data_IF_436495009936
#
_entry.id   IF_436495009936
#
_cell.length_a   1.000
_cell.length_b   1.000
_cell.length_c   1.000
_cell.angle_alpha   90.00
_cell.angle_beta   90.00
_cell.angle_gamma   90.00
#
_symmetry.space_group_name_H-M   'P 1'
#
loop_
_entity.id
_entity.type
_entity.pdbx_description
1 polymer ?
#
# COMPACT_ATOMS: atom_id res chain seq x y z
N UNK A 1 -42.29 -51.22 -28.17
CA UNK A 1 -41.01 -51.31 -28.58
C UNK A 1 -40.96 -49.82 -27.64
N UNK A 2 -40.99 -49.53 -26.37
CA UNK A 2 -41.25 -48.22 -25.23
C UNK A 2 -40.29 -47.00 -26.15
N UNK A 3 -40.58 -45.95 -26.74
CA UNK A 3 -39.98 -45.09 -26.82
C UNK A 3 -40.26 -44.26 -25.00
N UNK A 4 -38.91 -44.13 -24.52
CA UNK A 4 -38.66 -43.90 -23.07
C UNK A 4 -38.77 -42.22 -23.51
N UNK A 5 -39.60 -41.63 -23.02
CA UNK A 5 -39.76 -40.03 -23.05
C UNK A 5 -38.85 -39.37 -22.09
N UNK A 6 -37.45 -39.16 -22.47
CA UNK A 6 -36.30 -38.65 -21.56
C UNK A 6 -36.97 -37.18 -21.03
N UNK A 7 -37.68 -37.00 -19.68
CA UNK A 7 -37.50 -36.64 -18.69
C UNK A 7 -36.34 -35.00 -18.72
N UNK A 8 -37.46 -34.27 -19.25
CA UNK A 8 -36.43 -32.73 -19.29
C UNK A 8 -36.15 -32.61 -17.78
N UNK A 9 -34.81 -32.96 -17.35
CA UNK A 9 -34.09 -33.04 -16.11
C UNK A 9 -34.71 -31.35 -15.54
N UNK A 10 -35.05 -31.22 -14.26
CA UNK A 10 -35.59 -29.59 -13.86
C UNK A 10 -34.22 -29.08 -13.17
N UNK A 11 -34.24 -27.98 -14.62
CA UNK A 11 -33.25 -26.57 -14.04
C UNK A 11 -33.26 -26.53 -12.56
N UNK A 12 -33.09 -26.63 -11.59
CA UNK A 12 -33.73 -25.83 -10.42
C UNK A 12 -31.94 -25.42 -9.55
N UNK A 13 -31.98 -24.35 -9.89
CA UNK A 13 -31.07 -23.08 -8.94
C UNK A 13 -31.22 -23.50 -7.59
N UNK A 14 -30.26 -23.59 -6.86
CA UNK A 14 -29.88 -23.64 -5.54
C UNK A 14 -28.66 -21.93 -5.00
N UNK A 15 -29.28 -21.54 -4.81
CA UNK A 15 -28.30 -20.81 -3.50
C UNK A 15 -27.05 -21.20 -3.45
N UNK A 16 -25.97 -20.23 -4.25
CA UNK A 16 -24.76 -20.45 -3.79
C UNK A 16 -23.91 -20.39 -2.10
N UNK A 17 -23.37 -20.71 -1.77
CA UNK A 17 -22.83 -21.17 -0.83
C UNK A 17 -20.89 -20.66 -0.97
N UNK A 18 -20.16 -20.20 -0.05
CA UNK A 18 -19.21 -19.92 0.34
C UNK A 18 -18.13 -20.73 -1.07
N UNK A 19 -18.37 -22.47 -0.49
CA UNK A 19 -17.75 -23.40 -0.91
C UNK A 19 -18.08 -23.17 -2.57
N UNK A 20 -18.88 -22.59 -3.09
CA UNK A 20 -18.89 -22.59 -4.73
C UNK A 20 -18.28 -21.82 -5.16
N UNK A 21 -17.86 -20.77 -4.65
CA UNK A 21 -16.88 -19.41 -5.54
C UNK A 21 -16.03 -19.51 -6.24
N UNK A 22 -15.33 -21.26 -5.88
CA UNK A 22 -14.10 -21.23 -6.67
C UNK A 22 -14.66 -21.88 -8.18
N UNK A 23 -15.80 -22.14 -8.05
CA UNK A 23 -16.82 -22.88 -9.21
C UNK A 23 -16.90 -21.23 -10.38
N UNK A 24 -17.40 -20.50 -9.38
CA UNK A 24 -18.18 -19.90 -9.84
C UNK A 24 -17.11 -18.64 -10.81
N UNK A 25 -15.72 -18.51 -10.21
CA UNK A 25 -14.91 -17.94 -10.35
C UNK A 25 -14.39 -18.74 -11.61
N UNK A 26 -13.77 -19.85 -11.85
CA UNK A 26 -13.98 -20.49 -13.06
C UNK A 26 -14.90 -20.08 -13.90
N UNK A 27 -15.96 -20.20 -13.83
CA UNK A 27 -17.07 -20.09 -15.26
C UNK A 27 -16.96 -18.62 -15.72
N UNK A 28 -16.70 -17.84 -14.41
CA UNK A 28 -16.28 -16.42 -14.85
C UNK A 28 -15.30 -16.30 -16.11
N UNK A 29 -14.08 -17.07 -15.14
CA UNK A 29 -13.07 -17.11 -15.91
C UNK A 29 -13.19 -17.26 -17.54
N UNK A 30 -13.78 -18.44 -17.60
CA UNK A 30 -13.68 -19.64 -18.75
C UNK A 30 -14.89 -18.57 -20.05
N UNK A 31 -16.15 -18.25 -19.62
CA UNK A 31 -16.96 -17.65 -20.29
C UNK A 31 -17.37 -16.52 -20.07
N UNK A 32 -17.25 -15.61 -19.03
CA UNK A 32 -17.25 -14.36 -19.59
C UNK A 32 -16.09 -13.13 -19.65
N UNK A 33 -15.17 -13.17 -18.76
CA UNK A 33 -13.90 -12.65 -19.18
C UNK A 33 -13.28 -12.85 -20.82
N UNK A 34 -13.15 -11.86 -21.72
CA UNK A 34 -12.34 -11.91 -22.77
C UNK A 34 -10.81 -12.58 -22.39
N UNK A 35 -10.42 -12.77 -21.48
CA UNK A 35 -9.21 -13.25 -21.47
C UNK A 35 -9.39 -14.04 -19.89
N UNK A 36 -8.76 -15.42 -19.82
CA UNK A 36 -9.42 -16.57 -18.96
C UNK A 36 -7.89 -15.86 -17.62
N UNK A 37 -8.37 -15.88 -16.58
CA UNK A 37 -7.46 -16.11 -15.12
C UNK A 37 -6.71 -16.87 -15.22
N UNK A 38 -5.20 -16.68 -14.48
CA UNK A 38 -4.14 -17.42 -14.18
C UNK A 38 -4.74 -18.06 -12.78
N UNK A 39 -3.91 -18.64 -12.50
CA UNK A 39 -4.22 -19.73 -10.97
C UNK A 39 -4.00 -19.01 -10.01
N UNK A 40 -3.17 -17.91 -9.69
CA UNK A 40 -3.14 -16.89 -8.72
C UNK A 40 -4.08 -15.93 -8.47
N UNK A 41 -4.51 -15.35 -9.76
CA UNK A 41 -5.95 -14.52 -10.03
C UNK A 41 -7.31 -14.83 -9.50
N UNK A 42 -7.50 -16.38 -9.97
CA UNK A 42 -8.89 -17.67 -9.50
C UNK A 42 -8.43 -17.78 -8.19
N UNK A 43 -7.05 -17.83 -7.38
CA UNK A 43 -7.22 -17.90 -6.20
C UNK A 43 -7.60 -16.34 -5.19
N UNK A 44 -7.66 -15.48 -5.53
CA UNK A 44 -8.09 -14.08 -5.17
C UNK A 44 -9.57 -13.53 -5.10
N UNK A 45 -10.27 -14.42 -6.42
CA UNK A 45 -11.31 -14.69 -7.19
C UNK A 45 -12.27 -15.37 -5.62
N UNK A 46 -11.70 -16.63 -5.66
CA UNK A 46 -12.32 -17.41 -4.92
C UNK A 46 -12.32 -16.79 -3.60
N UNK A 47 -11.29 -16.43 -3.03
CA UNK A 47 -11.38 -16.28 -1.57
C UNK A 47 -12.36 -14.92 -1.22
N UNK A 48 -12.56 -13.80 -2.03
CA UNK A 48 -13.28 -12.56 -2.18
C UNK A 48 -14.37 -13.22 -2.14
N UNK A 49 -14.84 -13.66 -3.21
CA UNK A 49 -16.28 -13.95 -3.28
C UNK A 49 -16.48 -15.49 -2.01
N UNK A 50 -15.69 -16.31 -2.06
CA UNK A 50 -16.59 -16.96 -0.49
C UNK A 50 -16.55 -15.91 0.87
N UNK A 51 -15.68 -14.60 1.03
CA UNK A 51 -16.54 -13.93 1.95
C UNK A 51 -17.67 -13.20 1.75
N UNK A 52 -17.89 -12.70 0.69
CA UNK A 52 -19.08 -12.25 0.17
C UNK A 52 -20.09 -12.52 0.05
N UNK A 53 -20.02 -14.06 -0.48
CA UNK A 53 -21.40 -15.11 -0.27
C UNK A 53 -21.82 -15.54 1.23
N UNK A 54 -20.60 -15.20 2.03
CA UNK A 54 -21.10 -15.32 3.69
C UNK A 54 -22.31 -14.53 4.70
N UNK A 55 -22.33 -14.60 5.63
CA UNK A 55 -23.44 -14.01 5.84
C UNK A 55 -23.10 -12.79 6.57
N UNK A 56 -24.01 -11.44 6.08
CA UNK A 56 -23.49 -9.95 5.66
C UNK A 56 -22.99 -9.39 4.78
N UNK A 57 -22.24 -10.31 4.01
CA UNK A 57 -21.78 -9.83 2.58
C UNK A 57 -22.70 -9.70 1.64
N UNK A 58 -22.37 -8.88 0.44
CA UNK A 58 -23.36 -8.13 -0.47
C UNK A 58 -23.00 -8.81 -1.77
N UNK A 59 -23.13 -10.02 -2.00
CA UNK A 59 -23.28 -10.95 -3.30
C UNK A 59 -24.44 -12.47 -2.75
N UNK A 60 -25.37 -12.09 -3.97
CA UNK A 60 -26.12 -13.13 -4.18
C UNK A 60 -26.04 -13.90 -5.21
N UNK A 61 -25.81 -15.57 -5.42
CA UNK A 61 -25.44 -16.18 -6.28
C UNK A 61 -26.56 -17.49 -6.33
N UNK A 62 -26.93 -17.37 -8.05
CA UNK A 62 -27.93 -18.93 -7.51
C UNK A 62 -27.03 -20.03 -8.43
N UNK A 63 -26.61 -21.40 -8.69
CA UNK A 63 -25.86 -22.20 -9.30
C UNK A 63 -26.66 -23.36 -9.70
N UNK A 64 -26.47 -23.50 -10.61
CA UNK A 64 -26.85 -25.33 -11.16
C UNK A 64 -25.78 -26.20 -11.33
N UNK A 65 -25.71 -27.18 -10.50
CA UNK A 65 -24.81 -28.38 -10.70
C UNK A 65 -24.83 -29.27 -12.15
N UNK A 66 -23.58 -29.68 -12.17
CA UNK A 66 -23.26 -30.82 -13.36
C UNK A 66 -23.58 -31.78 -13.18
N UNK A 67 -24.37 -32.75 -13.89
CA UNK A 67 -24.46 -33.77 -13.74
C UNK A 67 -22.56 -35.00 -13.69
N UNK A 68 -21.90 -33.97 -14.44
CA UNK A 68 -20.69 -34.62 -14.39
C UNK A 68 -19.65 -34.07 -13.42
N UNK A 69 -20.30 -33.68 -12.60
CA UNK A 69 -19.20 -32.72 -11.22
C UNK A 69 -19.11 -31.00 -11.60
N UNK A 70 -19.08 -30.53 -10.41
CA UNK A 70 -18.77 -28.88 -10.84
C UNK A 70 -20.16 -27.92 -10.83
N UNK A 71 -20.03 -26.59 -11.72
CA UNK A 71 -21.28 -26.49 -11.89
C UNK A 71 -21.78 -25.90 -13.70
N UNK A 72 -22.73 -26.62 -14.09
CA UNK A 72 -23.06 -26.22 -14.97
C UNK A 72 -23.35 -24.90 -15.76
N UNK A 73 -24.15 -24.00 -14.44
CA UNK A 73 -24.33 -22.43 -15.07
C UNK A 73 -24.25 -21.58 -13.50
N UNK A 74 -24.08 -20.34 -13.44
CA UNK A 74 -24.10 -19.82 -12.52
C UNK A 74 -24.56 -18.06 -12.81
N UNK A 75 -24.92 -17.67 -12.04
CA UNK A 75 -25.56 -16.25 -12.23
C UNK A 75 -25.04 -15.12 -10.59
N UNK A 76 -24.96 -14.43 -11.02
CA UNK A 76 -23.82 -14.11 -9.48
C UNK A 76 -24.29 -12.03 -9.69
N UNK A 77 -24.72 -11.88 -8.99
CA UNK A 77 -25.18 -10.18 -8.27
C UNK A 77 -24.51 -9.66 -6.90
N UNK A 78 -24.14 -8.50 -6.76
CA UNK A 78 -23.27 -8.00 -6.14
C UNK A 78 -23.73 -6.32 -5.73
N UNK A 79 -24.97 -6.50 -4.60
CA UNK A 79 -25.68 -4.83 -4.69
C UNK A 79 -24.79 -4.10 -3.57
N UNK A 80 -24.99 -2.94 -3.69
CA UNK A 80 -24.35 -1.46 -3.66
C UNK A 80 -25.00 -0.95 -3.23
N UNK A 81 -24.96 0.40 -2.31
CA UNK A 81 -25.82 1.06 -1.99
C UNK A 81 -25.68 2.52 -2.79
N UNK A 82 -26.31 3.28 -3.20
CA UNK A 82 -26.80 4.11 -3.78
C UNK A 82 -27.80 5.33 -3.21
N UNK A 83 -27.82 6.59 -3.57
CA UNK A 83 -28.75 7.51 -3.00
C UNK A 83 -30.16 7.25 -3.28
N UNK A 84 -30.75 7.32 -1.93
CA UNK A 84 -32.86 6.72 -2.73
C UNK A 84 -32.70 7.85 -3.73
N UNK A 85 -33.89 7.13 -4.72
CA UNK A 85 -34.86 7.97 -5.36
C UNK A 85 -36.03 7.07 -5.33
N UNK A 86 -37.17 7.68 -6.00
CA UNK A 86 -38.45 7.39 -6.36
C UNK A 86 -38.22 5.36 -6.93
N UNK A 87 -37.57 5.30 -7.76
CA UNK A 87 -37.56 4.25 -8.55
C UNK A 87 -36.94 2.97 -7.46
N UNK A 88 -36.34 3.85 -6.72
CA UNK A 88 -34.96 2.67 -5.30
C UNK A 88 -34.99 3.11 -4.53
N UNK A 89 -36.32 3.18 -3.79
CA UNK A 89 -36.23 4.01 -2.51
C UNK A 89 -35.38 3.63 -0.96
N UNK A 90 -35.03 2.61 -1.52
CA UNK A 90 -34.12 1.87 -0.31
C UNK A 90 -32.49 2.34 -0.76
N UNK A 91 -32.55 2.87 -1.68
CA UNK A 91 -31.20 3.41 -1.49
C UNK A 91 -30.27 1.82 -2.30
N UNK A 92 -30.58 1.09 -2.55
CA UNK A 92 -30.17 -0.10 -2.78
C UNK A 92 -30.00 -0.56 -4.70
N UNK A 93 -28.84 -0.68 -5.50
CA UNK A 93 -28.95 -1.19 -6.47
C UNK A 93 -27.96 -2.41 -6.35
N UNK A 94 -28.35 -3.59 -7.69
CA UNK A 94 -27.59 -4.68 -7.80
C UNK A 94 -27.08 -5.08 -9.43
N UNK A 95 -25.98 -5.18 -9.50
CA UNK A 95 -24.89 -5.41 -10.87
C UNK A 95 -25.24 -6.69 -10.62
N UNK A 96 -25.62 -7.12 -11.65
CA UNK A 96 -25.47 -8.81 -12.40
C UNK A 96 -23.70 -8.98 -13.33
N UNK A 97 -23.02 -9.38 -12.08
CA UNK A 97 -22.04 -9.20 -11.91
C UNK A 97 -21.52 -10.51 -13.34
N UNK A 98 -21.74 -11.78 -13.04
CA UNK A 98 -21.29 -12.94 -14.34
C UNK A 98 -22.47 -13.42 -14.52
N UNK A 99 -22.46 -14.21 -15.58
CA UNK A 99 -23.67 -15.38 -15.44
C UNK A 99 -22.97 -15.92 -16.89
N UNK A 100 -22.69 -17.21 -16.21
CA UNK A 100 -22.08 -17.96 -17.00
C UNK A 100 -22.73 -19.36 -17.22
N UNK A 101 -22.79 -19.95 -18.47
CA UNK A 101 -22.70 -21.44 -18.89
C UNK A 101 -22.24 -22.13 -19.49
N UNK A 102 -21.89 -23.75 -19.35
CA UNK A 102 -21.02 -24.04 -19.95
C UNK A 102 -21.51 -24.62 -21.20
N UNK A 103 -20.55 -24.72 -21.98
CA UNK A 103 -20.84 -25.08 -23.71
C UNK A 103 -22.12 -26.18 -23.75
N UNK A 104 -21.45 -27.31 -23.03
CA UNK A 104 -22.41 -27.87 -23.15
C UNK A 104 -24.38 -28.45 -22.66
N UNK A 105 -24.44 -27.23 -21.80
CA UNK A 105 -25.77 -26.78 -21.22
C UNK A 105 -26.21 -25.39 -21.77
N UNK A 106 -25.54 -24.69 -23.15
CA UNK A 106 -26.10 -23.62 -23.52
C UNK A 106 -27.72 -24.14 -24.04
N UNK A 107 -28.48 -22.45 -24.23
CA UNK A 107 -29.56 -22.49 -25.31
C UNK A 107 -30.41 -24.13 -24.51
N UNK A 108 -30.56 -24.20 -23.35
CA UNK A 108 -31.33 -25.18 -22.92
C UNK A 108 -32.29 -24.03 -21.46
N UNK A 109 -31.73 -23.44 -21.30
CA UNK A 109 -32.76 -22.23 -20.54
C UNK A 109 -31.83 -22.14 -18.98
N UNK A 110 -30.30 -22.66 -19.19
CA UNK A 110 -29.60 -22.68 -17.89
C UNK A 110 -29.66 -21.12 -16.98
N UNK A 111 -29.25 -20.46 -17.95
CA UNK A 111 -28.50 -19.18 -17.62
C UNK A 111 -30.42 -17.94 -17.55
N UNK A 112 -31.27 -18.80 -17.98
CA UNK A 112 -33.02 -17.80 -17.44
C UNK A 112 -32.84 -18.54 -16.00
N UNK A 113 -32.70 -19.43 -16.00
CA UNK A 113 -32.67 -20.04 -14.62
C UNK A 113 -32.23 -19.55 -13.72
N UNK A 114 -31.28 -19.30 -13.58
CA UNK A 114 -30.33 -18.67 -12.22
C UNK A 114 -30.48 -17.19 -12.58
N UNK A 115 -30.62 -16.75 -13.50
CA UNK A 115 -30.59 -14.93 -13.30
C UNK A 115 -31.95 -14.65 -12.79
N UNK A 116 -33.50 -15.24 -13.19
CA UNK A 116 -34.81 -15.65 -12.44
C UNK A 116 -35.00 -15.46 -11.15
N UNK A 117 -33.87 -16.62 -10.54
CA UNK A 117 -33.61 -16.73 -9.31
C UNK A 117 -33.01 -15.88 -8.19
N UNK A 118 -32.20 -15.60 -9.35
CA UNK A 118 -30.89 -14.37 -8.40
C UNK A 118 -32.08 -12.81 -8.18
N UNK A 119 -32.54 -12.40 -9.44
CA UNK A 119 -33.41 -11.15 -9.49
C UNK A 119 -34.26 -10.99 -8.41
N UNK A 120 -35.26 -12.42 -8.20
CA UNK A 120 -36.56 -13.13 -7.25
C UNK A 120 -35.87 -12.76 -6.14
N UNK A 121 -34.80 -13.43 -5.59
CA UNK A 121 -33.87 -13.13 -4.25
C UNK A 121 -33.35 -11.61 -3.58
N UNK A 122 -32.92 -10.94 -4.98
CA UNK A 122 -32.47 -9.59 -4.67
C UNK A 122 -34.12 -8.72 -4.47
N UNK A 123 -35.10 -8.81 -5.25
CA UNK A 123 -36.22 -8.05 -4.92
C UNK A 123 -36.70 -8.42 -3.41
N UNK A 124 -36.38 -9.61 -3.21
CA UNK A 124 -36.94 -10.24 -1.44
C UNK A 124 -36.39 -9.41 -0.81
N UNK A 125 -35.28 -9.06 -0.81
CA UNK A 125 -34.23 -8.29 0.06
C UNK A 125 -34.44 -6.53 -0.30
N UNK A 126 -35.28 -6.27 -1.28
CA UNK A 126 -35.65 -4.72 -1.41
C UNK A 126 -35.03 -4.35 -2.54
N UNK A 127 -33.59 -4.83 -3.06
CA UNK A 127 -33.30 -3.99 -4.53
C UNK A 127 -34.26 -3.81 -5.77
N UNK A 128 -34.27 -3.00 -6.52
CA UNK A 128 -35.08 -2.36 -7.52
C UNK A 128 -34.99 -1.74 -8.24
N UNK A 129 -33.10 -1.26 -8.35
CA UNK A 129 -32.42 -1.36 -9.72
C UNK A 129 -31.30 -2.24 -10.12
N UNK A 130 -31.42 -2.75 -11.07
CA UNK A 130 -30.59 -3.45 -11.26
C UNK A 130 -29.91 -3.00 -12.77
N UNK A 131 -28.42 -3.67 -12.51
CA UNK A 131 -27.50 -3.27 -13.50
C UNK A 131 -26.94 -4.85 -14.23
N UNK A 132 -26.39 -4.71 -15.17
CA UNK A 132 -25.80 -5.46 -16.19
C UNK A 132 -24.97 -4.93 -16.95
N UNK A 133 -24.14 -5.74 -17.80
CA UNK A 133 -23.09 -5.67 -19.25
C UNK A 133 -23.61 -6.77 -19.92
N UNK A 134 -24.58 -7.01 -21.04
CA UNK A 134 -24.78 -7.92 -22.31
C UNK A 134 -24.08 -7.62 -23.40
N UNK A 135 -23.12 -8.65 -23.68
CA UNK A 135 -22.76 -9.16 -24.78
C UNK A 135 -24.07 -8.99 -26.39
N UNK A 136 -24.42 -9.01 -27.21
CA UNK A 136 -25.40 -8.92 -28.25
C UNK A 136 -25.97 -10.12 -28.58
N UNK A 137 -25.16 -11.37 -28.08
CA UNK A 137 -25.77 -12.66 -27.98
C UNK A 137 -26.35 -12.66 -27.19
N UNK A 138 -26.50 -12.08 -25.84
CA UNK A 138 -26.80 -12.54 -24.46
C UNK A 138 -28.30 -11.25 -24.37
N UNK A 139 -27.82 -10.22 -25.14
CA UNK A 139 -28.94 -8.73 -24.78
C UNK A 139 -30.51 -10.01 -24.95
N UNK A 140 -31.13 -10.38 -25.91
CA UNK A 140 -32.30 -11.03 -26.02
C UNK A 140 -33.08 -11.27 -24.74
N UNK A 141 -32.12 -12.34 -23.93
CA UNK A 141 -32.29 -13.05 -23.06
C UNK A 141 -32.98 -12.05 -21.54
N UNK A 142 -31.86 -10.81 -21.69
CA UNK A 142 -31.78 -9.95 -20.35
C UNK A 142 -33.21 -8.93 -21.16
N UNK A 143 -33.68 -8.62 -22.13
CA UNK A 143 -34.64 -8.05 -22.51
C UNK A 143 -36.24 -8.79 -21.87
N UNK A 144 -36.44 -10.03 -22.62
CA UNK A 144 -37.05 -10.41 -22.20
C UNK A 144 -37.41 -10.65 -20.44
N UNK A 145 -36.07 -10.51 -19.96
CA UNK A 145 -36.49 -10.41 -18.36
C UNK A 145 -36.63 -9.06 -17.38
N UNK A 146 -36.91 -7.80 -18.53
CA UNK A 146 -37.85 -6.70 -18.69
C UNK A 146 -36.05 -5.33 -18.26
N UNK A 147 -35.02 -5.90 -18.58
CA UNK A 147 -33.85 -5.11 -18.92
C UNK A 147 -33.94 -4.02 -20.03
N UNK A 148 -33.55 -3.23 -20.28
CA UNK A 148 -33.85 -2.31 -21.17
C UNK A 148 -32.17 -1.53 -21.55
N UNK A 149 -31.75 -1.40 -22.76
CA UNK A 149 -30.52 -0.94 -22.91
C UNK A 149 -30.45 0.79 -22.28
N UNK A 150 -29.17 0.92 -21.96
CA UNK A 150 -29.38 2.41 -21.97
C UNK A 150 -27.59 2.68 -22.60
N UNK A 151 -28.28 4.08 -23.77
CA UNK A 151 -26.61 4.69 -24.05
C UNK A 151 -25.77 5.41 -23.30
N UNK A 152 -26.16 5.70 -21.57
CA UNK A 152 -25.14 6.09 -21.10
C UNK A 152 -24.57 5.53 -20.06
N UNK A 153 -24.07 4.55 -20.27
CA UNK A 153 -22.75 3.50 -19.49
C UNK A 153 -22.04 4.30 -20.20
N UNK A 154 -20.86 4.86 -19.55
CA UNK A 154 -19.31 4.83 -19.69
C UNK A 154 -18.89 4.26 -18.34
N UNK A 155 -17.77 3.69 -18.91
CA UNK A 155 -16.73 2.58 -17.96
C UNK A 155 -15.58 2.96 -18.21
N UNK A 156 -14.54 3.54 -17.49
CA UNK A 156 -13.39 3.49 -17.49
C UNK A 156 -12.65 2.67 -16.29
N UNK A 157 -11.58 2.33 -16.60
CA UNK A 157 -10.93 1.50 -15.57
C UNK A 157 -9.25 2.47 -15.43
N UNK A 158 -9.31 2.50 -14.27
CA UNK A 158 -8.22 3.38 -13.81
C UNK A 158 -6.93 2.49 -12.67
N UNK A 159 -6.17 1.49 -13.31
CA UNK A 159 -5.41 0.90 -12.53
C UNK A 159 -4.22 1.75 -12.33
N UNK A 160 -3.65 2.11 -10.76
CA UNK A 160 -2.75 2.87 -9.82
C UNK A 160 -1.55 2.62 -11.16
N UNK A 161 -0.83 3.56 -11.32
CA UNK A 161 0.84 3.49 -11.85
C UNK A 161 1.41 2.13 -11.42
N UNK A 162 1.87 1.30 -11.72
CA UNK A 162 2.60 -0.03 -11.70
C UNK A 162 3.75 1.13 -11.96
N UNK A 163 5.11 1.45 -11.38
CA UNK A 163 6.07 2.52 -11.94
C UNK A 163 6.96 1.69 -12.81
N UNK A 164 6.50 2.06 -14.25
CA UNK A 164 7.40 1.41 -15.34
C UNK A 164 8.71 2.60 -15.96
N UNK A 165 9.40 1.63 -15.83
CA UNK A 165 10.59 2.01 -16.62
C UNK A 165 10.04 3.20 -17.76
N UNK A 166 10.55 4.43 -17.53
CA UNK A 166 11.04 5.56 -18.61
C UNK A 166 9.41 6.48 -19.39
N UNK A 167 8.99 7.74 -19.09
CA UNK A 167 8.01 8.04 -19.52
C UNK A 167 7.38 8.69 -20.92
N UNK A 168 6.60 9.35 -21.96
CA UNK A 168 5.71 10.76 -21.14
C UNK A 168 4.06 10.56 -21.38
N UNK A 169 3.42 11.63 -20.49
CA UNK A 169 2.18 11.30 -20.45
C UNK A 169 1.84 12.62 -20.38
N UNK A 170 0.24 13.19 -21.21
CA UNK A 170 -1.11 13.75 -20.92
C UNK A 170 -2.02 13.84 -21.30
N UNK A 171 -3.42 13.93 -21.08
CA UNK A 171 -3.85 14.86 -20.49
C UNK A 171 -4.87 14.55 -19.56
N UNK A 172 -5.55 14.91 -18.34
CA UNK A 172 -5.96 16.02 -17.54
C UNK A 172 -6.17 16.06 -16.23
N UNK A 173 -5.41 17.15 -16.43
CA UNK A 173 -5.01 18.28 -15.03
C UNK A 173 -4.72 17.64 -13.69
N UNK A 174 -3.59 16.72 -13.46
CA UNK A 174 -2.59 16.80 -12.64
C UNK A 174 -1.91 17.98 -12.35
N UNK A 175 -1.29 18.36 -10.93
CA UNK A 175 -0.24 19.39 -11.14
C UNK A 175 0.74 18.60 -11.84
N UNK A 176 1.25 19.16 -12.88
CA UNK A 176 3.05 18.46 -13.41
C UNK A 176 3.89 18.09 -11.74
N UNK A 177 4.29 17.05 -11.62
CA UNK A 177 5.29 16.59 -10.86
C UNK A 177 6.18 17.80 -9.81
N UNK A 178 6.64 18.82 -10.93
CA UNK A 178 6.74 19.46 -9.95
C UNK A 178 6.10 20.92 -9.82
N UNK A 179 4.69 20.97 -10.05
CA UNK A 179 3.79 21.71 -9.51
C UNK A 179 3.30 21.28 -7.99
N UNK A 180 3.24 19.82 -8.44
CA UNK A 180 2.96 18.88 -7.03
C UNK A 180 3.54 19.55 -5.43
N UNK A 181 4.61 18.85 -5.95
CA UNK A 181 6.10 19.13 -5.25
C UNK A 181 6.30 20.58 -4.57
N UNK A 182 5.94 21.33 -5.63
CA UNK A 182 6.06 22.98 -4.76
C UNK A 182 4.56 23.20 -3.71
N UNK A 183 3.57 22.50 -3.65
CA UNK A 183 2.25 22.42 -3.16
C UNK A 183 2.68 21.28 -1.75
N UNK A 184 3.32 20.19 -1.15
CA UNK A 184 3.69 19.66 -0.45
C UNK A 184 4.88 19.97 0.40
N UNK A 185 4.91 20.01 1.81
CA UNK A 185 5.65 19.89 3.06
C UNK A 185 6.90 20.02 2.54
N UNK A 186 8.21 20.42 2.50
CA UNK A 186 9.42 20.65 1.94
C UNK A 186 9.87 20.66 3.46
N UNK A 187 10.82 19.75 3.22
CA UNK A 187 11.89 19.90 4.28
C UNK A 187 13.33 19.33 4.17
N UNK A 188 14.63 19.79 4.61
CA UNK A 188 16.01 19.59 4.94
C UNK A 188 16.13 18.33 5.47
N UNK A 189 17.13 17.62 4.94
CA UNK A 189 17.21 15.98 5.80
C UNK A 189 18.78 16.35 5.87
N UNK A 190 19.26 15.24 6.93
CA UNK A 190 20.73 15.17 7.03
C UNK A 190 20.48 13.53 7.86
N UNK A 191 22.25 12.91 7.78
CA UNK A 191 22.12 11.33 8.03
C UNK A 191 23.39 11.84 9.06
N UNK A 192 23.45 10.95 10.14
CA UNK A 192 24.62 10.90 10.96
C UNK A 192 25.13 9.46 11.01
N UNK A 193 26.40 9.58 11.89
CA UNK A 193 26.70 8.34 12.00
C UNK A 193 26.93 8.11 13.32
N UNK A 194 26.46 7.41 14.12
CA UNK A 194 26.64 7.20 16.07
C UNK A 194 28.10 6.09 16.04
N UNK A 195 29.24 6.34 16.80
CA UNK A 195 30.44 5.79 16.87
C UNK A 195 30.70 5.58 18.19
N UNK A 196 30.88 4.55 19.27
CA UNK A 196 31.74 4.51 20.04
C UNK A 196 33.20 4.28 20.18
N UNK A 197 33.60 4.21 21.31
CA UNK A 197 35.49 3.14 21.26
C UNK A 197 34.87 2.07 21.78
N UNK A 198 35.57 0.82 22.17
CA UNK A 198 35.35 -0.35 22.83
C UNK A 198 34.90 -0.07 24.10
N UNK A 199 34.76 1.24 24.81
CA UNK A 199 34.42 0.89 26.32
C UNK A 199 32.52 1.66 26.42
N UNK A 200 32.32 1.32 24.61
CA UNK A 200 30.96 2.32 24.90
C UNK A 200 30.99 3.38 24.87
N UNK A 201 31.99 4.17 24.73
CA UNK A 201 31.48 6.43 25.09
C UNK A 201 31.32 6.79 23.28
N UNK A 202 30.91 7.59 23.33
CA UNK A 202 30.45 8.23 22.04
C UNK A 202 31.34 9.22 21.84
N UNK A 203 31.72 9.23 20.63
CA UNK A 203 32.66 9.58 19.58
C UNK A 203 31.56 11.23 19.70
N UNK A 204 32.38 12.60 19.65
CA UNK A 204 31.87 13.66 19.01
C UNK A 204 32.90 14.71 18.34
N UNK A 205 32.53 15.32 17.76
CA UNK A 205 33.41 16.34 16.48
C UNK A 205 32.83 17.39 16.88
N UNK A 206 33.92 18.65 17.24
CA UNK A 206 33.92 19.87 17.58
C UNK A 206 33.35 20.59 16.00
N UNK A 207 32.44 21.57 16.06
CA UNK A 207 31.97 22.49 15.10
C UNK A 207 33.10 23.79 15.29
N UNK A 208 33.62 24.36 13.97
CA UNK A 208 34.29 25.52 13.81
C UNK A 208 33.36 26.64 13.94
N UNK A 209 32.51 26.50 13.71
CA UNK A 209 31.22 27.54 12.73
C UNK A 209 30.48 27.55 13.46
N UNK A 210 29.77 26.51 14.82
CA UNK A 210 28.47 26.30 15.43
C UNK A 210 29.06 26.49 17.33
N UNK A 211 28.94 27.75 17.57
CA UNK A 211 29.22 27.83 19.07
C UNK A 211 28.23 27.68 19.93
N UNK A 212 26.81 27.94 19.52
CA UNK A 212 25.69 26.70 20.22
C UNK A 212 25.40 25.48 20.18
N UNK A 213 26.17 24.98 19.20
CA UNK A 213 26.08 23.39 19.19
C UNK A 213 27.55 22.72 19.17
N UNK A 214 28.41 23.41 19.65
CA UNK A 214 29.82 22.85 19.77
C UNK A 214 30.02 21.27 19.53
N UNK A 215 29.63 20.72 19.38
CA UNK A 215 29.62 19.18 19.67
C UNK A 215 28.96 18.48 18.90
N UNK A 216 29.26 17.95 17.84
CA UNK A 216 28.04 16.87 16.64
C UNK A 216 28.22 15.70 16.51
N UNK A 217 27.63 14.67 16.06
CA UNK A 217 27.82 13.59 15.87
C UNK A 217 28.63 13.36 14.23
N UNK A 218 29.22 12.24 13.87
CA UNK A 218 30.00 12.64 12.16
C UNK A 218 28.66 12.41 11.30
N UNK A 219 28.74 13.84 10.59
CA UNK A 219 27.59 13.77 9.58
C UNK A 219 26.98 14.72 8.84
N UNK A 220 26.32 14.82 7.91
CA UNK A 220 26.30 16.22 7.63
C UNK A 220 24.76 16.29 6.90
N UNK A 221 24.47 16.89 5.71
CA UNK A 221 22.94 17.19 5.04
C UNK A 221 23.28 16.57 3.55
N UNK A 222 21.85 15.66 3.45
CA UNK A 222 21.83 15.50 1.92
C UNK A 222 21.67 15.95 1.11
N UNK A 223 22.76 15.22 0.11
CA UNK A 223 22.83 15.64 -1.11
C UNK A 223 21.68 15.57 -1.95
N UNK A 224 21.10 15.95 -3.41
CA UNK A 224 20.62 15.70 -4.26
C UNK A 224 20.23 14.26 -4.54
N UNK A 225 19.68 13.49 -4.44
CA UNK A 225 19.32 12.24 -4.65
C UNK A 225 20.36 11.05 -4.00
N UNK A 226 20.76 11.71 -2.43
CA UNK A 226 21.20 10.71 -2.13
C UNK A 226 20.60 9.95 -1.09
N UNK A 227 20.27 8.75 -0.68
CA UNK A 227 19.75 7.97 0.23
C UNK A 227 20.34 7.90 1.72
N UNK A 228 19.60 8.32 3.01
CA UNK A 228 20.08 8.75 4.18
C UNK A 228 20.94 7.64 4.57
N UNK A 229 21.28 6.39 3.81
CA UNK A 229 22.80 5.79 4.86
C UNK A 229 23.75 5.85 3.57
N UNK A 230 23.55 6.75 2.52
CA UNK A 230 24.85 7.44 1.41
C UNK A 230 25.31 8.36 1.81
N UNK A 231 24.69 9.44 2.08
CA UNK A 231 25.41 10.33 3.11
C UNK A 231 25.12 10.36 4.27
N UNK A 232 25.58 9.22 5.17
CA UNK A 232 26.43 8.83 6.45
C UNK A 232 27.26 8.36 5.97
N UNK A 233 27.74 7.36 5.17
CA UNK A 233 28.90 7.25 4.25
C UNK A 233 29.43 7.70 4.26
N UNK A 234 29.43 8.98 3.21
CA UNK A 234 29.95 9.68 2.24
C UNK A 234 30.37 11.08 3.56
N UNK A 235 29.65 11.44 4.32
CA UNK A 235 30.08 12.42 5.60
C UNK A 235 31.00 11.67 6.37
N UNK A 236 30.80 10.69 6.80
CA UNK A 236 31.96 9.63 7.75
C UNK A 236 33.75 9.72 6.69
N UNK A 237 33.42 9.45 5.40
CA UNK A 237 34.58 9.50 4.88
C UNK A 237 34.89 10.81 4.76
N UNK A 238 34.58 11.84 4.18
CA UNK A 238 34.62 13.20 4.36
C UNK A 238 35.15 14.20 5.81
N UNK A 239 34.31 14.00 6.63
CA UNK A 239 34.58 14.73 7.92
C UNK A 239 36.16 13.57 9.22
N UNK A 240 36.21 12.41 8.61
CA UNK A 240 36.69 11.68 9.52
C UNK A 240 37.95 10.87 8.71
N UNK A 241 37.63 10.99 7.70
CA UNK A 241 38.61 9.95 6.88
C UNK A 241 38.42 8.36 6.81
N UNK A 242 37.13 7.69 8.13
CA UNK A 242 36.80 6.27 7.81
C UNK A 242 36.07 6.05 7.17
N UNK A 243 36.21 4.66 6.62
CA UNK A 243 35.07 4.07 5.77
C UNK A 243 34.64 3.24 6.27
N UNK A 244 33.06 3.73 6.26
CA UNK A 244 32.04 2.38 7.16
C UNK A 244 31.66 1.19 5.79
N UNK A 245 31.67 0.25 5.96
CA UNK A 245 31.64 -1.08 5.55
C UNK A 245 30.85 -2.37 6.28
N UNK A 246 29.88 -1.10 7.23
CA UNK A 246 28.71 -2.42 7.87
C UNK A 246 27.72 -1.91 6.97
N UNK A 247 26.66 -3.07 7.17
CA UNK A 247 24.60 -2.92 6.59
C UNK A 247 24.44 -1.60 8.12
N UNK A 248 23.56 -0.65 6.95
CA UNK A 248 22.82 -0.10 7.97
C UNK A 248 22.18 -0.14 8.78
N UNK A 249 21.77 0.29 10.63
CA UNK A 249 21.17 -0.24 11.37
C UNK A 249 20.77 1.72 11.62
N UNK A 250 19.70 1.93 11.98
CA UNK A 250 18.90 3.09 12.51
C UNK A 250 18.85 2.81 14.17
N UNK A 251 19.61 4.02 14.89
CA UNK A 251 19.24 4.10 15.92
C UNK A 251 18.12 5.16 16.60
N UNK A 252 17.72 6.29 15.23
CA UNK A 252 17.26 7.02 16.25
C UNK A 252 16.71 8.33 14.59
N UNK A 253 15.91 8.40 14.71
CA UNK A 253 15.00 9.68 13.73
C UNK A 253 14.75 10.90 14.49
N UNK A 254 15.12 12.34 14.14
CA UNK A 254 14.90 13.29 14.43
C UNK A 254 14.20 14.38 13.46
N UNK A 255 13.05 15.08 14.13
CA UNK A 255 12.05 15.80 13.69
C UNK A 255 12.21 17.12 14.35
N UNK A 256 12.85 18.39 13.44
CA UNK A 256 12.25 19.72 13.67
C UNK A 256 11.35 20.35 13.14
N UNK A 257 10.32 21.45 13.98
CA UNK A 257 9.95 22.36 13.01
C UNK A 257 10.46 23.05 12.29
N UNK A 258 9.99 24.05 11.29
CA UNK A 258 10.19 25.19 10.82
C UNK A 258 10.53 26.35 12.28
N UNK A 259 11.14 27.37 12.15
CA UNK A 259 11.38 28.38 13.25
C UNK A 259 11.58 29.58 12.45
N UNK A 260 12.31 30.90 13.05
CA UNK A 260 12.45 32.21 12.63
C UNK A 260 13.68 32.51 11.68
N UNK A 261 14.53 31.73 12.44
CA UNK A 261 15.86 31.54 11.50
C UNK A 261 15.85 30.19 9.95
N UNK A 262 15.19 29.58 10.01
CA UNK A 262 15.08 28.36 9.17
C UNK A 262 14.09 27.72 9.00
N UNK A 263 13.18 27.94 7.03
CA UNK A 263 12.12 28.20 6.95
C UNK A 263 11.44 27.04 6.97
N UNK A 264 12.41 25.24 6.85
CA UNK A 264 11.75 24.26 6.64
C UNK A 264 11.67 23.57 7.71
N UNK A 265 10.91 22.54 7.74
CA UNK A 265 11.42 21.45 8.46
C UNK A 265 12.03 20.70 8.53
N UNK A 266 13.21 20.02 9.68
CA UNK A 266 14.32 18.97 9.30
C UNK A 266 14.19 17.37 10.22
N UNK A 267 14.26 16.88 8.93
CA UNK A 267 14.43 15.28 9.06
C UNK A 267 16.02 14.66 9.33
N UNK A 268 16.20 14.19 10.59
CA UNK A 268 17.49 14.18 10.82
C UNK A 268 17.70 11.83 11.00
N UNK A 269 18.51 11.19 10.50
CA UNK A 269 18.40 10.10 10.33
C UNK A 269 20.17 9.42 10.97
N UNK A 270 19.94 9.16 12.17
CA UNK A 270 21.03 8.75 12.65
C UNK A 270 21.46 6.87 12.52
N UNK A 271 22.83 6.47 12.45
CA UNK A 271 23.02 5.40 12.11
C UNK A 271 23.85 4.82 12.93
N UNK A 272 23.91 3.47 13.28
CA UNK A 272 24.92 3.06 14.46
C UNK A 272 26.48 2.60 13.33
N UNK A 273 27.46 3.25 13.55
CA UNK A 273 28.87 2.99 13.30
C UNK A 273 29.59 1.88 13.68
N UNK A 274 29.23 1.59 14.62
CA UNK A 274 29.74 0.28 15.08
C UNK A 274 30.79 0.87 16.27
N UNK A 275 31.90 0.20 16.76
CA UNK A 275 33.04 0.17 17.77
C UNK A 275 34.20 0.46 17.22
N UNK A 276 34.82 1.51 17.65
CA UNK A 276 35.79 1.97 16.63
C UNK A 276 37.20 1.70 17.69
N UNK A 277 37.98 1.15 16.72
CA UNK A 277 39.41 1.17 17.89
C UNK A 277 40.11 2.06 18.00
N UNK A 278 41.34 1.67 19.59
CA UNK A 278 42.20 3.35 19.40
C UNK A 278 42.71 3.16 18.29
N UNK A 279 43.40 2.87 17.43
CA UNK A 279 43.95 3.26 15.82
C UNK A 279 43.04 3.60 15.43
N UNK A 280 42.00 2.97 15.14
CA UNK A 280 40.90 3.87 14.35
C UNK A 280 40.65 5.19 14.70
N UNK A 281 40.25 5.12 15.98
CA UNK A 281 40.55 6.84 16.52
C UNK A 281 41.65 8.04 16.27
N UNK A 282 42.58 7.23 16.52
CA UNK A 282 43.71 8.24 16.08
C UNK A 282 43.76 8.55 14.32
N UNK A 283 43.56 7.53 13.46
CA UNK A 283 43.63 7.74 12.66
C UNK A 283 42.79 8.72 11.83
N UNK A 284 41.60 9.15 12.48
CA UNK A 284 40.60 10.01 12.21
C UNK A 284 41.32 11.19 11.64
N UNK A 285 41.14 11.75 10.64
CA UNK A 285 41.19 12.97 10.01
C UNK A 285 40.44 14.10 9.62
N UNK A 286 40.17 14.82 10.06
CA UNK A 286 39.02 15.87 10.08
C UNK A 286 39.20 16.61 9.48
N UNK A 287 38.05 17.18 8.52
CA UNK A 287 37.96 17.99 7.84
C UNK A 287 38.09 19.51 8.42
N UNK A 288 38.95 20.53 8.07
CA UNK A 288 39.68 21.26 9.21
C UNK A 288 38.88 22.53 8.59
N UNK A 289 37.91 22.84 8.21
CA UNK A 289 36.74 23.44 7.52
C UNK A 289 35.57 23.59 8.58
N UNK A 290 35.35 22.15 9.05
CA UNK A 290 34.08 21.95 9.61
C UNK A 290 34.37 21.56 11.36
N UNK A 291 35.67 20.83 11.02
CA UNK A 291 35.91 20.12 12.35
C UNK A 291 37.16 20.52 13.47
N UNK A 292 37.58 20.98 14.12
CA UNK A 292 38.85 21.33 14.82
C UNK A 292 39.52 20.27 16.07
N UNK A 293 37.97 19.12 16.20
CA UNK A 293 38.88 18.08 17.80
C UNK A 293 38.07 17.26 17.47
N UNK A 294 38.42 16.20 18.02
CA UNK A 294 37.66 14.96 18.22
C UNK A 294 38.04 14.30 19.53
N UNK A 295 36.71 13.99 19.49
CA UNK A 295 36.84 13.56 21.30
C UNK A 295 36.00 12.25 21.60
N UNK A 296 36.34 11.11 22.12
CA UNK A 296 35.71 10.32 23.06
C UNK A 296 35.42 10.54 24.10
N UNK A 297 34.40 10.22 24.90
CA UNK A 297 34.19 10.62 26.66
C UNK A 297 33.55 9.72 27.39
N UNK A 298 33.11 9.54 28.56
CA UNK A 298 32.02 9.12 29.29
C UNK A 298 30.84 9.82 28.82
N UNK A 299 29.77 9.25 29.02
CA UNK A 299 28.76 9.47 28.34
C UNK A 299 28.48 10.63 29.15
N UNK A 300 27.89 10.92 30.45
CA UNK A 300 28.00 12.01 31.88
C UNK A 300 28.85 13.14 31.04
N UNK A 301 30.13 12.75 31.19
CA UNK A 301 31.27 14.29 30.99
C UNK A 301 30.75 14.96 29.21
N UNK A 302 29.84 14.61 28.34
CA UNK A 302 29.80 15.43 27.41
C UNK A 302 28.43 16.40 28.43
N UNK A 303 27.71 16.07 29.24
CA UNK A 303 26.62 16.86 30.22
C UNK A 303 27.12 18.47 30.15
N UNK A 304 28.44 18.47 30.50
CA UNK A 304 28.98 20.08 30.71
C UNK A 304 29.83 20.38 29.10
N UNK A 305 29.60 19.69 28.32
CA UNK A 305 30.51 20.49 26.98
C UNK A 305 29.55 20.75 25.81
N UNK A 306 28.20 19.90 25.95
CA UNK A 306 26.81 20.33 24.93
C UNK A 306 25.67 21.09 25.78
N UNK A 307 25.02 22.13 25.09
CA UNK A 307 23.82 22.16 25.60
C UNK A 307 22.80 21.00 25.66
N UNK A 308 22.21 21.36 27.10
CA UNK A 308 21.06 20.15 27.36
C UNK A 308 20.01 19.34 26.28
N UNK A 309 19.89 20.38 25.47
CA UNK A 309 19.33 19.29 24.22
C UNK A 309 19.55 18.44 23.35
N UNK A 310 21.29 18.74 22.93
CA UNK A 310 21.90 17.72 22.35
C UNK A 310 22.51 16.92 23.28
N UNK A 311 22.68 16.57 24.49
CA UNK A 311 23.01 15.89 25.59
C UNK A 311 21.72 14.78 25.94
N UNK A 312 21.09 15.24 25.83
CA UNK A 312 19.51 14.54 25.65
C UNK A 312 19.37 13.75 24.53
N UNK A 313 19.85 14.38 23.28
CA UNK A 313 19.68 13.88 21.67
C UNK A 313 20.56 12.56 21.99
N UNK A 314 21.93 12.96 22.45
CA UNK A 314 23.27 11.57 22.70
C UNK A 314 22.64 10.83 23.46
N UNK A 315 22.22 10.74 24.67
CA UNK A 315 21.89 9.93 25.85
C UNK A 315 20.50 9.17 25.11
N UNK A 316 19.51 9.56 23.80
CA UNK A 316 18.73 8.63 23.91
C UNK A 316 19.04 7.82 22.51
N UNK A 317 20.22 8.39 21.77
CA UNK A 317 20.70 7.56 20.83
C UNK A 317 21.60 6.30 21.15
N UNK A 318 22.23 6.96 22.80
CA UNK A 318 23.76 5.91 23.36
C UNK A 318 22.12 4.80 24.20
N UNK A 319 21.07 4.93 24.63
CA UNK A 319 20.08 4.11 24.59
C UNK A 319 19.51 2.98 23.67
N UNK A 320 19.26 3.82 22.45
CA UNK A 320 18.66 2.63 21.23
C UNK A 320 19.92 1.94 21.08
N UNK A 321 20.76 2.52 20.81
CA UNK A 321 22.02 1.46 20.39
C UNK A 321 22.24 0.40 21.61
N UNK A 322 22.24 0.73 22.95
CA UNK A 322 22.19 -0.42 24.33
C UNK A 322 21.31 -1.14 24.55
N UNK A 323 19.71 -0.84 23.68
CA UNK A 323 18.53 -1.93 23.41
C UNK A 323 18.15 -2.17 22.74
N UNK A 324 18.64 -1.78 21.73
CA UNK A 324 17.89 -2.37 20.68
C UNK A 324 16.96 -1.68 19.77
N UNK A 325 16.27 -1.02 20.30
CA UNK A 325 14.96 -0.15 19.92
C UNK A 325 15.43 1.47 19.73
N UNK A 326 14.86 1.51 18.20
CA UNK A 326 15.27 2.69 17.80
C UNK A 326 14.69 4.15 18.35
N UNK A 327 14.83 5.32 18.79
CA UNK A 327 14.61 6.11 19.35
C UNK A 327 14.13 7.47 18.24
N UNK A 328 13.06 7.93 18.91
CA UNK A 328 12.25 9.22 18.00
C UNK A 328 12.54 10.02 19.06
N UNK A 329 13.00 11.48 18.17
CA UNK A 329 13.49 12.45 19.07
C UNK A 329 12.75 14.00 18.22
N UNK A 330 11.47 14.10 18.42
CA UNK A 330 10.35 14.68 17.75
C UNK A 330 10.25 16.52 18.23
N UNK A 331 11.28 16.98 19.25
CA UNK A 331 11.32 17.95 19.59
C UNK A 331 12.48 18.81 19.52
N UNK A 332 12.87 18.64 18.25
CA UNK A 332 14.27 19.57 17.83
C UNK A 332 13.46 20.93 17.04
N UNK A 333 12.62 21.38 17.74
CA UNK A 333 12.45 22.75 17.13
C UNK A 333 13.49 24.02 17.50
N UNK A 334 14.02 25.25 16.23
CA UNK A 334 15.07 26.02 16.10
C UNK A 334 14.96 26.86 17.42
N UNK A 335 13.86 27.18 17.75
CA UNK A 335 13.20 27.96 18.79
C UNK A 335 13.64 27.09 20.54
N UNK A 336 14.16 27.75 21.40
CA UNK A 336 13.97 27.79 23.15
C UNK A 336 12.11 27.32 23.50
N UNK A 337 12.27 26.11 24.02
CA UNK A 337 11.16 26.26 24.69
C UNK A 337 11.75 25.18 25.91
#
# INVERSE_FOLDING_TARGET
>A
MRHESATAAVLVPRPATPDDAAEISRLRSAFVLTEPLDEKWLGVCRDQLAERLGPGGDARAYVIDSPAGGLAACALGLIHPVLPAPRYPKGLAARIHAVATEPAHRRQGYARAAVSALLDRLRQEGVTLFELHATEEAASLYEQLGFAGSPALMRMTRLPEQPAAHAPVDDAAWLPPEEYAATVPKCTAFACVYFTDQDDRPLQLRSVYSPSHPWQLVGGVMDPGERPWETAVRECREETGLVLTIPPKLLATVHGLPGSGWPYSTIGLIFDGGRLTADQIRSITLAPREHDEARVLPLDDWKALMPPRDFRRLNAITQARRTGEAAYAGAWDWENA
#
